data_IF_574698878815
#
_entry.id   IF_574698878815
#
_cell.length_a   1.000
_cell.length_b   1.000
_cell.length_c   1.000
_cell.angle_alpha   90.00
_cell.angle_beta   90.00
_cell.angle_gamma   90.00
#
_symmetry.space_group_name_H-M   'P 1'
#
loop_
_entity.id
_entity.type
_entity.pdbx_description
1 polymer ?
#
# COMPACT_ATOMS: atom_id res chain seq x y z
N UNK A 1 18.16 -8.34 21.52
CA UNK A 1 18.64 -6.93 20.48
C UNK A 1 17.00 -6.58 20.00
N UNK A 2 16.33 -5.66 20.07
CA UNK A 2 15.28 -5.39 19.92
C UNK A 2 15.40 -5.13 17.91
N UNK A 3 14.32 -5.32 17.33
CA UNK A 3 14.12 -5.20 15.87
C UNK A 3 14.72 -3.58 15.35
N UNK A 4 14.31 -2.61 16.00
CA UNK A 4 14.92 -1.43 15.66
C UNK A 4 16.55 -1.35 15.59
N UNK A 5 16.75 -2.27 16.66
CA UNK A 5 18.33 -2.21 16.78
C UNK A 5 18.86 -3.34 15.88
N UNK A 6 18.52 -4.03 14.90
CA UNK A 6 18.99 -4.65 13.34
C UNK A 6 18.64 -3.98 12.29
N UNK A 7 17.42 -3.35 12.60
CA UNK A 7 17.51 -2.93 10.99
C UNK A 7 18.50 -1.33 10.64
N UNK A 8 18.72 -0.73 11.67
CA UNK A 8 19.50 0.32 11.82
C UNK A 8 21.15 -0.47 11.24
N UNK A 9 21.66 -1.07 11.80
CA UNK A 9 22.90 -1.31 10.99
C UNK A 9 22.62 -2.20 9.61
N UNK A 10 21.28 -2.74 9.03
CA UNK A 10 21.42 -3.28 8.39
C UNK A 10 21.70 -2.02 7.08
N UNK A 11 20.13 -1.17 7.41
CA UNK A 11 20.82 0.07 6.60
C UNK A 11 22.19 0.26 6.13
N UNK A 12 22.86 0.94 7.34
CA UNK A 12 23.77 1.42 7.83
C UNK A 12 25.10 0.53 6.52
N UNK A 13 24.72 -0.75 6.86
CA UNK A 13 25.97 -1.90 6.22
C UNK A 13 25.72 -1.19 4.42
N UNK A 14 23.77 -1.23 3.85
CA UNK A 14 23.90 -1.28 2.70
C UNK A 14 24.47 0.14 2.14
N UNK A 15 24.19 1.49 3.61
CA UNK A 15 24.41 2.29 2.88
C UNK A 15 25.90 2.37 2.45
N UNK A 16 27.30 1.98 3.13
CA UNK A 16 28.15 2.04 3.39
C UNK A 16 29.21 0.82 2.21
N UNK A 17 28.22 0.34 1.87
CA UNK A 17 28.44 -0.86 0.49
C UNK A 17 27.78 -0.16 -0.71
N UNK A 18 27.58 1.05 -0.95
CA UNK A 18 27.83 1.83 -1.97
C UNK A 18 28.90 3.33 -1.80
N UNK A 19 30.15 2.52 -2.09
CA UNK A 19 31.55 2.85 -1.74
C UNK A 19 31.68 4.28 -2.40
N UNK A 20 30.65 4.67 -3.45
CA UNK A 20 30.67 5.85 -4.56
C UNK A 20 30.10 7.30 -3.75
N UNK A 21 30.91 8.00 -3.42
CA UNK A 21 29.85 9.42 -3.12
C UNK A 21 28.67 10.42 -3.88
N UNK A 22 29.47 9.98 -5.11
CA UNK A 22 28.30 10.22 -5.96
C UNK A 22 27.12 9.67 -6.16
N UNK A 23 27.22 8.66 -6.15
CA UNK A 23 26.30 7.51 -6.11
C UNK A 23 25.20 7.67 -4.85
N UNK A 24 26.03 7.89 -3.16
CA UNK A 24 25.38 8.16 -1.91
C UNK A 24 24.25 9.71 -2.50
N UNK A 25 24.97 10.80 -2.63
CA UNK A 25 24.09 11.92 -3.41
C UNK A 25 22.89 11.68 -4.08
N UNK A 26 23.71 10.85 -5.21
CA UNK A 26 22.33 10.47 -5.95
C UNK A 26 21.03 9.35 -5.13
N UNK A 27 21.23 9.10 -4.49
CA UNK A 27 20.27 8.09 -4.06
C UNK A 27 19.36 8.87 -2.43
N UNK A 28 20.38 9.71 -1.99
CA UNK A 28 19.46 11.08 -1.21
C UNK A 28 18.70 11.37 -2.46
N UNK A 29 18.73 12.13 -3.27
CA UNK A 29 18.10 13.07 -3.95
C UNK A 29 17.15 12.12 -4.18
N UNK A 30 17.23 11.10 -4.88
CA UNK A 30 16.01 9.77 -5.24
C UNK A 30 15.17 9.66 -4.39
N UNK A 31 15.24 9.99 -2.94
CA UNK A 31 14.58 9.75 -1.58
C UNK A 31 13.66 10.98 -1.71
N UNK A 32 14.18 12.82 -2.27
CA UNK A 32 13.42 13.80 -2.28
C UNK A 32 12.36 13.66 -3.34
N UNK A 33 12.55 13.22 -4.21
CA UNK A 33 11.94 13.10 -5.49
C UNK A 33 10.46 13.31 -5.14
N UNK A 34 10.45 11.66 -4.78
CA UNK A 34 9.26 10.67 -3.99
C UNK A 34 7.26 12.11 -3.68
N UNK A 35 8.77 12.62 -2.75
CA UNK A 35 8.54 13.74 -1.93
C UNK A 35 7.84 14.86 -2.13
N UNK A 36 8.73 15.49 -3.68
CA UNK A 36 8.70 16.55 -4.34
C UNK A 36 7.51 16.34 -4.93
N UNK A 37 7.32 15.09 -5.67
CA UNK A 37 6.29 15.10 -6.90
C UNK A 37 4.96 14.79 -6.20
N UNK A 38 5.15 14.19 -4.92
CA UNK A 38 3.74 14.22 -4.18
C UNK A 38 3.63 15.57 -4.03
N UNK A 39 3.90 16.81 -3.82
CA UNK A 39 3.52 17.78 -2.92
C UNK A 39 3.39 18.42 -4.29
N UNK A 40 3.97 18.21 -5.61
CA UNK A 40 3.11 19.28 -6.79
C UNK A 40 2.07 18.65 -7.08
N UNK A 41 1.92 17.30 -7.23
CA UNK A 41 0.39 16.45 -7.77
C UNK A 41 -0.57 17.09 -6.64
N UNK A 42 -0.55 16.99 -5.23
CA UNK A 42 -1.65 17.72 -4.55
C UNK A 42 -1.43 19.38 -4.55
N UNK A 43 -0.76 19.92 -4.47
CA UNK A 43 -0.89 21.28 -5.15
C UNK A 43 -1.36 21.42 -7.00
N UNK A 44 -0.68 20.84 -7.63
CA UNK A 44 -1.08 21.18 -8.67
C UNK A 44 -2.34 20.60 -9.29
N UNK A 45 -3.20 19.69 -8.40
CA UNK A 45 -4.51 18.91 -9.00
C UNK A 45 -5.37 20.05 -8.44
N UNK A 46 -4.89 20.68 -6.96
CA UNK A 46 -5.80 21.98 -6.61
C UNK A 46 -6.10 23.15 -7.40
N UNK A 47 -5.36 23.55 -8.03
CA UNK A 47 -5.00 24.32 -8.84
C UNK A 47 -5.33 24.19 -10.35
N UNK A 48 -5.74 23.06 -11.04
CA UNK A 48 -6.20 22.69 -12.27
C UNK A 48 -7.93 23.00 -12.38
N UNK A 49 -8.17 23.56 -13.25
CA UNK A 49 -9.59 24.22 -13.92
C UNK A 49 -10.61 22.90 -13.35
N UNK A 50 -11.88 23.00 -12.90
CA UNK A 50 -12.96 22.22 -12.57
C UNK A 50 -13.50 22.46 -13.50
N UNK A 51 -13.55 21.68 -14.79
CA UNK A 51 -14.37 21.28 -15.82
C UNK A 51 -15.58 20.35 -15.18
N UNK A 52 -16.70 20.70 -15.71
CA UNK A 52 -18.25 20.86 -15.51
C UNK A 52 -18.46 19.42 -14.67
N UNK A 53 -17.89 18.18 -15.38
CA UNK A 53 -18.43 17.07 -15.33
C UNK A 53 -17.41 16.22 -14.64
N UNK A 54 -17.39 17.08 -13.06
CA UNK A 54 -16.21 16.01 -12.28
C UNK A 54 -16.68 15.45 -11.16
N UNK A 55 -18.40 14.94 -11.34
CA UNK A 55 -18.70 13.85 -11.30
C UNK A 55 -18.37 12.66 -11.65
N UNK A 56 -18.27 12.56 -12.70
CA UNK A 56 -17.48 10.82 -13.65
C UNK A 56 -15.95 10.34 -12.63
N UNK A 57 -15.56 11.36 -11.98
CA UNK A 57 -14.69 11.11 -11.28
C UNK A 57 -14.54 10.54 -9.89
N UNK A 58 -15.92 10.83 -9.32
CA UNK A 58 -16.39 10.23 -8.12
C UNK A 58 -16.58 8.63 -8.10
N UNK A 59 -17.16 7.93 -9.85
CA UNK A 59 -17.27 6.52 -9.77
C UNK A 59 -16.29 6.13 -9.92
N UNK A 60 -15.31 7.06 -10.56
CA UNK A 60 -13.66 5.81 -10.91
C UNK A 60 -12.69 6.07 -10.00
N UNK A 61 -12.70 6.91 -8.63
CA UNK A 61 -11.92 6.72 -7.62
C UNK A 61 -11.97 5.48 -6.94
N UNK A 62 -13.01 5.00 -6.35
CA UNK A 62 -13.35 3.78 -5.23
C UNK A 62 -12.72 2.94 -6.45
N UNK A 63 -13.05 2.66 -7.75
CA UNK A 63 -12.62 1.66 -8.19
C UNK A 63 -10.65 1.40 -8.66
N UNK A 64 -10.22 2.74 -8.46
CA UNK A 64 -8.75 2.92 -8.52
C UNK A 64 -7.96 2.30 -7.11
N UNK A 65 -8.94 2.57 -6.09
CA UNK A 65 -8.58 2.57 -5.03
C UNK A 65 -8.47 0.83 -4.65
N UNK A 66 -9.63 0.19 -5.20
CA UNK A 66 -9.28 -1.45 -5.55
C UNK A 66 -8.54 -1.87 -6.30
N UNK A 67 -8.04 -1.36 -6.89
CA UNK A 67 -6.82 -1.41 -8.04
C UNK A 67 -5.55 -1.64 -7.01
N UNK A 68 -5.74 -0.72 -6.13
CA UNK A 68 -4.71 -0.24 -5.39
C UNK A 68 -4.25 -1.27 -4.46
N UNK A 69 -5.52 -1.77 -3.49
CA UNK A 69 -5.60 -3.17 -3.31
C UNK A 69 -5.04 -3.82 -3.58
N UNK A 70 -5.65 -4.92 -4.45
CA UNK A 70 -5.21 -5.63 -5.41
C UNK A 70 -4.03 -6.01 -5.90
N UNK A 71 -3.29 -5.17 -6.37
CA UNK A 71 -1.90 -4.22 -6.47
C UNK A 71 -0.99 -5.09 -5.26
N UNK A 72 -1.33 -4.16 -4.51
CA UNK A 72 -1.08 -4.31 -2.94
C UNK A 72 -0.93 -5.46 -2.41
N UNK A 73 -1.39 -6.41 -2.76
CA UNK A 73 -1.68 -7.99 -2.39
C UNK A 73 -0.43 -8.67 -3.81
N UNK A 74 -0.63 -8.40 -4.97
CA UNK A 74 0.12 -8.97 -5.53
C UNK A 74 1.91 -8.41 -5.52
N UNK A 75 2.37 -7.33 -4.84
CA UNK A 75 3.44 -6.81 -5.17
C UNK A 75 4.56 -7.86 -4.22
N UNK A 76 3.76 -7.89 -3.29
CA UNK A 76 4.56 -8.61 -2.33
C UNK A 76 4.86 -10.58 -2.87
N UNK A 77 3.85 -10.88 -3.74
CA UNK A 77 3.90 -11.73 -4.14
C UNK A 77 4.88 -12.17 -5.29
N UNK A 78 5.17 -10.88 -6.36
CA UNK A 78 5.68 -10.62 -7.36
C UNK A 78 7.27 -11.16 -6.43
N UNK A 79 7.36 -10.18 -5.84
CA UNK A 79 8.75 -9.90 -4.85
C UNK A 79 8.93 -11.17 -4.19
N UNK A 80 8.81 -11.93 -4.00
CA UNK A 80 9.19 -13.27 -3.37
C UNK A 80 8.42 -13.25 -2.03
N UNK A 81 8.51 -12.21 -1.65
CA UNK A 81 7.27 -12.29 -0.09
C UNK A 81 8.37 -11.68 0.86
N UNK A 82 9.72 -10.43 0.55
CA UNK A 82 10.87 -10.04 1.46
C UNK A 82 11.86 -11.00 1.86
N UNK A 83 11.52 -12.16 1.47
CA UNK A 83 12.54 -13.30 0.99
C UNK A 83 13.87 -13.02 0.87
N UNK A 84 13.67 -12.21 -0.90
CA UNK A 84 14.61 -12.12 -1.90
C UNK A 84 15.42 -10.84 -1.08
N UNK A 85 15.50 -10.17 0.01
CA UNK A 85 16.41 -9.25 0.24
C UNK A 85 17.66 -10.15 0.87
N UNK A 86 17.48 -11.34 0.97
CA UNK A 86 18.76 -12.12 1.68
C UNK A 86 18.45 -13.66 1.63
N UNK A 87 19.21 -13.71 0.56
CA UNK A 87 19.14 -15.23 0.06
C UNK A 87 19.57 -16.58 1.44
N UNK A 88 18.62 -17.44 1.68
CA UNK A 88 18.71 -18.04 2.71
C UNK A 88 19.66 -18.66 3.62
N UNK A 89 20.84 -18.46 2.42
CA UNK A 89 21.92 -19.41 2.46
C UNK A 89 23.40 -18.74 2.92
N UNK A 90 22.92 -17.35 3.19
CA UNK A 90 23.58 -15.94 3.12
C UNK A 90 23.12 -15.74 4.93
N UNK A 91 22.21 -16.61 5.15
CA UNK A 91 21.60 -16.12 6.85
C UNK A 91 22.47 -16.86 7.84
N UNK A 92 22.45 -17.84 7.41
CA UNK A 92 23.17 -18.96 8.18
C UNK A 92 23.93 -18.24 9.04
N UNK A 93 25.03 -17.82 8.79
CA UNK A 93 26.30 -17.05 9.60
C UNK A 93 25.51 -15.28 11.02
N UNK A 94 24.59 -15.02 10.31
CA UNK A 94 23.90 -14.44 10.58
C UNK A 94 22.29 -14.05 10.91
N UNK A 95 21.59 -14.64 11.91
CA UNK A 95 20.15 -15.12 11.24
C UNK A 95 19.47 -13.56 11.90
N UNK A 96 18.80 -12.98 10.89
CA UNK A 96 18.22 -11.92 11.40
C UNK A 96 16.69 -12.26 11.64
N UNK A 97 16.12 -11.47 12.60
CA UNK A 97 14.99 -11.60 13.70
C UNK A 97 13.41 -11.16 12.03
N UNK A 98 12.53 -12.25 12.04
CA UNK A 98 11.56 -12.18 11.14
C UNK A 98 10.82 -10.73 11.52
N UNK A 99 10.88 -10.43 12.57
CA UNK A 99 10.09 -9.03 12.96
C UNK A 99 11.20 -8.06 11.92
N UNK A 100 12.00 -8.26 12.09
CA UNK A 100 13.19 -7.41 11.03
C UNK A 100 12.94 -7.48 9.61
N UNK A 101 12.53 -8.54 9.06
CA UNK A 101 12.27 -8.72 7.64
C UNK A 101 10.95 -8.37 7.72
N UNK A 102 10.16 -8.47 8.12
CA UNK A 102 8.56 -7.99 7.99
C UNK A 102 8.44 -6.61 7.78
N UNK A 103 9.71 -5.88 8.82
CA UNK A 103 9.32 -4.47 8.63
C UNK A 103 10.41 -3.93 7.44
N UNK A 104 11.53 -4.92 7.05
CA UNK A 104 12.29 -4.13 6.14
C UNK A 104 11.49 -4.40 4.60
N UNK A 105 10.51 -5.57 4.75
CA UNK A 105 9.84 -5.90 3.15
C UNK A 105 8.48 -4.54 3.46
N UNK A 106 8.21 -3.87 4.29
CA UNK A 106 7.41 -2.84 4.56
C UNK A 106 7.76 -1.54 4.25
N UNK A 107 9.29 -1.17 4.60
CA UNK A 107 9.89 0.25 4.16
C UNK A 107 10.35 -0.03 2.53
N UNK A 108 10.43 -1.09 2.34
CA UNK A 108 11.03 -1.29 0.48
C UNK A 108 9.93 -1.46 0.21
N UNK A 109 8.73 -1.36 -0.14
CA UNK A 109 7.21 -1.33 -0.70
C UNK A 109 6.98 -0.18 -1.41
N UNK A 110 7.36 0.68 -0.68
CA UNK A 110 6.97 2.19 -1.34
C UNK A 110 8.06 2.57 -2.72
N UNK A 111 9.56 2.00 -2.80
CA UNK A 111 10.44 1.48 -4.09
C UNK A 111 9.65 1.09 -4.84
N UNK A 112 8.49 0.77 -5.05
CA UNK A 112 8.30 -0.14 -6.48
C UNK A 112 7.21 1.32 -7.31
N UNK A 113 7.65 1.58 -8.24
CA UNK A 113 7.44 2.65 -8.97
C UNK A 113 5.66 2.24 -9.55
N UNK A 114 5.42 1.17 -9.21
CA UNK A 114 3.88 0.88 -9.42
C UNK A 114 3.23 1.49 -8.12
N UNK A 115 3.62 1.73 -7.04
CA UNK A 115 3.26 2.06 -6.34
C UNK A 115 3.08 3.47 -6.05
N UNK A 116 4.01 4.11 -6.33
CA UNK A 116 4.50 5.10 -6.54
C UNK A 116 3.52 6.03 -7.97
N UNK A 117 3.19 5.67 -8.41
CA UNK A 117 2.66 5.88 -9.54
C UNK A 117 1.27 5.81 -9.06
N UNK A 118 0.86 4.74 -8.55
CA UNK A 118 -0.66 5.04 -7.85
C UNK A 118 -0.89 5.86 -6.68
N UNK A 119 -0.38 6.04 -6.11
CA UNK A 119 -0.14 7.15 -4.79
C UNK A 119 -0.23 8.56 -4.97
N UNK A 120 1.00 8.66 -6.51
CA UNK A 120 0.67 9.98 -6.89
C UNK A 120 -0.83 10.07 -7.75
N UNK A 121 -1.58 9.36 -8.50
CA UNK A 121 -2.24 9.02 -8.84
C UNK A 121 -3.75 9.36 -7.90
N UNK A 122 -3.71 8.76 -6.61
CA UNK A 122 -4.69 8.82 -5.88
C UNK A 122 -5.11 10.00 -5.11
N UNK A 123 -3.55 10.26 -4.38
CA UNK A 123 -3.42 11.87 -3.87
C UNK A 123 -3.91 12.89 -4.95
N UNK A 124 -3.38 12.98 -6.28
CA UNK A 124 -4.32 13.95 -7.11
C UNK A 124 -5.66 14.26 -7.17
N UNK A 125 -6.11 13.18 -8.01
CA UNK A 125 -7.62 13.02 -7.77
C UNK A 125 -8.38 13.35 -6.26
N UNK A 126 -7.99 12.51 -4.74
CA UNK A 126 -8.52 13.30 -3.77
C UNK A 126 -7.79 14.82 -3.72
N UNK A 127 -7.38 14.70 -3.89
CA UNK A 127 -6.61 17.07 -3.77
C UNK A 127 -7.58 17.68 -4.49
N UNK A 128 -7.61 16.87 -6.12
CA UNK A 128 -8.95 17.97 -6.53
C UNK A 128 -10.35 17.38 -6.44
N UNK A 129 -10.50 16.30 -6.05
CA UNK A 129 -11.81 16.44 -5.36
C UNK A 129 -11.91 17.18 -4.17
N UNK A 130 -11.40 17.48 -3.44
CA UNK A 130 -10.89 18.30 -2.16
C UNK A 130 -10.77 19.34 -2.09
N UNK A 131 -10.72 20.07 -3.12
CA UNK A 131 -10.22 21.27 -3.49
C UNK A 131 -10.72 22.50 -2.78
N UNK A 132 -12.06 22.27 -2.10
CA UNK A 132 -12.52 23.68 -1.68
C UNK A 132 -11.88 24.60 -0.71
N UNK A 133 -10.60 23.96 0.45
CA UNK A 133 -10.19 24.54 1.34
C UNK A 133 -8.93 23.43 1.37
N UNK A 134 -7.70 24.73 2.15
CA UNK A 134 -6.50 23.59 2.39
C UNK A 134 -6.93 22.75 3.64
N UNK A 135 -7.83 23.21 4.90
CA UNK A 135 -8.38 22.08 5.63
C UNK A 135 -8.46 20.69 5.06
N UNK A 136 -9.57 21.06 4.33
CA UNK A 136 -10.27 20.35 3.63
C UNK A 136 -9.31 19.00 3.08
N UNK A 137 -8.57 19.87 2.05
CA UNK A 137 -7.68 19.03 1.43
C UNK A 137 -6.53 18.00 1.88
N UNK A 138 -5.98 18.47 3.47
CA UNK A 138 -5.06 17.90 4.67
C UNK A 138 -6.17 17.05 5.20
N UNK A 139 -7.20 16.85 5.25
CA UNK A 139 -8.39 16.15 6.00
C UNK A 139 -8.37 14.83 4.83
N UNK A 140 -8.68 14.73 3.84
CA UNK A 140 -8.85 13.88 2.91
C UNK A 140 -7.38 13.40 2.19
N UNK A 141 -6.29 14.36 2.49
CA UNK A 141 -4.95 13.63 1.90
C UNK A 141 -4.57 12.75 3.45
N UNK A 142 -4.85 12.80 4.23
CA UNK A 142 -4.70 11.76 5.62
C UNK A 142 -5.73 10.43 5.55
N UNK A 143 -6.81 11.02 5.08
CA UNK A 143 -7.31 9.60 5.33
C UNK A 143 -6.53 8.64 3.88
N UNK A 144 -6.54 9.48 2.89
CA UNK A 144 -6.27 8.33 1.70
C UNK A 144 -4.42 8.14 1.96
N UNK A 145 -3.78 8.56 2.86
CA UNK A 145 -2.21 8.15 3.29
C UNK A 145 -2.59 6.90 4.24
N UNK A 146 -3.91 6.89 5.27
CA UNK A 146 -3.96 6.25 6.18
C UNK A 146 -4.77 4.80 5.29
N UNK A 147 -5.28 5.23 4.69
CA UNK A 147 -5.49 3.79 3.55
C UNK A 147 -4.42 3.25 2.90
N UNK A 148 -3.98 4.03 2.13
CA UNK A 148 -2.52 3.49 1.49
C UNK A 148 -1.66 2.69 1.87
N UNK A 149 -1.75 3.18 3.69
CA UNK A 149 -0.94 2.26 4.32
C UNK A 149 -1.31 0.54 4.99
N UNK A 150 -2.83 1.22 5.10
CA UNK A 150 -3.31 0.47 5.78
C UNK A 150 -3.57 -1.68 4.57
N UNK A 151 -3.42 -0.45 3.31
CA UNK A 151 -3.78 -1.29 2.26
C UNK A 151 -2.12 -1.91 1.92
N UNK A 152 -1.72 -1.40 1.97
CA UNK A 152 -0.04 -1.88 1.94
C UNK A 152 0.53 -3.09 3.09
N UNK A 153 0.11 -2.77 4.21
CA UNK A 153 0.12 -3.51 5.20
C UNK A 153 -1.09 -4.67 5.09
N UNK A 154 -1.99 -4.39 4.50
CA UNK A 154 -3.00 -5.89 4.24
C UNK A 154 -2.44 -6.78 3.56
N UNK A 155 -1.83 -5.89 2.43
CA UNK A 155 -0.82 -6.76 0.98
C UNK A 155 0.40 -7.57 1.57
N UNK A 156 1.02 -6.93 2.33
CA UNK A 156 2.06 -7.36 3.48
C UNK A 156 1.70 -9.06 4.23
N UNK A 157 0.53 -8.62 4.71
CA UNK A 157 -0.26 -9.88 5.54
C UNK A 157 -0.70 -11.13 4.57
N UNK A 158 -0.89 -10.36 3.84
CA UNK A 158 -2.16 -11.79 2.62
C UNK A 158 -0.71 -12.27 2.14
N UNK A 159 0.47 -11.38 1.61
CA UNK A 159 1.79 -11.99 1.09
C UNK A 159 2.36 -13.06 2.09
N UNK A 160 2.53 -13.01 3.32
CA UNK A 160 3.06 -14.00 4.01
C UNK A 160 2.25 -14.67 4.60
N UNK A 161 0.76 -15.16 4.15
CA UNK A 161 0.05 -16.24 4.82
C UNK A 161 0.23 -16.89 3.27
N UNK A 162 0.86 -16.71 2.53
CA UNK A 162 0.41 -17.14 0.98
C UNK A 162 2.04 -17.78 1.11
N UNK A 163 3.22 -17.05 1.18
CA UNK A 163 4.60 -17.80 1.19
C UNK A 163 4.50 -18.77 2.50
N UNK A 164 4.03 -18.65 3.93
CA UNK A 164 3.47 -19.98 4.70
C UNK A 164 2.45 -21.51 4.25
N UNK A 165 1.71 -20.96 3.32
CA UNK A 165 0.98 -22.22 2.67
C UNK A 165 1.83 -22.73 1.89
N UNK A 166 2.70 -21.92 0.87
CA UNK A 166 3.37 -22.59 -0.05
C UNK A 166 4.49 -23.56 -0.09
N UNK A 167 4.96 -22.89 1.59
CA UNK A 167 5.88 -24.38 2.53
C UNK A 167 5.35 -25.44 2.69
N UNK A 168 4.38 -25.60 2.44
CA UNK A 168 3.09 -26.96 2.65
C UNK A 168 3.30 -27.84 1.57
N UNK A 169 3.23 -28.99 2.35
CA UNK A 169 3.33 -30.39 0.86
C UNK A 169 2.26 -29.49 -0.74
N UNK A 170 0.90 -29.60 -0.31
CA UNK A 170 -0.25 -29.29 -0.65
C UNK A 170 -0.42 -27.86 -1.30
N UNK A 171 0.34 -26.88 -0.38
CA UNK A 171 0.11 -25.29 -0.72
C UNK A 171 0.24 -25.17 -1.78
N UNK A 172 1.22 -25.45 -2.55
CA UNK A 172 1.20 -24.68 -3.94
C UNK A 172 0.41 -25.15 -4.78
N UNK A 173 -0.31 -26.04 -4.64
CA UNK A 173 -1.41 -26.06 -5.54
C UNK A 173 -2.48 -25.70 -5.38
N UNK A 174 -3.23 -25.50 -3.34
CA UNK A 174 -3.56 -24.71 -2.82
C UNK A 174 -3.81 -23.42 -3.84
N UNK A 175 -2.71 -22.75 -3.65
CA UNK A 175 -2.71 -21.23 -4.04
C UNK A 175 -2.96 -20.77 -5.59
N UNK A 176 -2.29 -22.04 -6.58
CA UNK A 176 -2.99 -22.25 -7.74
C UNK A 176 -4.33 -22.05 -8.32
N UNK A 177 -5.22 -23.15 -7.17
CA UNK A 177 -6.74 -23.39 -7.61
C UNK A 177 -7.29 -21.71 -7.21
N UNK A 178 -6.91 -21.40 -5.60
CA UNK A 178 -7.48 -19.95 -5.59
C UNK A 178 -7.41 -19.12 -6.61
N UNK A 179 -6.13 -18.82 -7.02
CA UNK A 179 -5.98 -17.94 -8.16
C UNK A 179 -6.58 -18.02 -9.27
N UNK A 180 -6.98 -19.00 -9.53
CA UNK A 180 -7.58 -19.70 -11.04
C UNK A 180 -9.18 -19.11 -10.68
N UNK A 181 -9.23 -20.06 -9.37
CA UNK A 181 -11.09 -19.21 -9.05
C UNK A 181 -11.20 -17.95 -8.85
N UNK A 182 -10.28 -17.17 -8.17
CA UNK A 182 -10.45 -16.03 -8.13
C UNK A 182 -10.56 -15.12 -9.72
N UNK A 183 -9.50 -15.38 -10.62
CA UNK A 183 -9.74 -15.25 -11.98
C UNK A 183 -10.76 -15.30 -12.84
N UNK A 184 -11.38 -16.48 -12.17
CA UNK A 184 -12.59 -16.94 -12.98
C UNK A 184 -13.75 -16.15 -12.72
N UNK A 185 -14.01 -16.35 -11.21
CA UNK A 185 -15.00 -15.23 -10.78
C UNK A 185 -14.94 -13.90 -10.78
N UNK A 186 -13.74 -12.89 -11.60
CA UNK A 186 -13.29 -12.13 -12.52
C UNK A 186 -14.16 -11.67 -13.46
N UNK A 187 -13.67 -13.09 -14.12
CA UNK A 187 -14.41 -13.07 -15.72
C UNK A 187 -16.24 -12.83 -15.28
N UNK A 188 -16.30 -13.81 -14.85
CA UNK A 188 -17.40 -14.20 -14.49
C UNK A 188 -18.47 -13.03 -13.99
N UNK A 189 -17.96 -12.31 -13.25
CA UNK A 189 -18.57 -10.58 -13.11
C UNK A 189 -18.26 -9.73 -14.30
N UNK A 190 -17.20 -9.88 -15.24
CA UNK A 190 -16.95 -8.96 -15.80
C UNK A 190 -17.90 -9.28 -17.05
N UNK A 191 -18.63 -10.93 -17.35
CA UNK A 191 -19.52 -11.55 -18.36
C UNK A 191 -20.77 -11.01 -18.06
N UNK A 192 -20.77 -11.34 -16.42
CA UNK A 192 -22.73 -10.55 -15.93
C UNK A 192 -22.98 -9.04 -15.99
N UNK A 193 -22.29 -7.89 -16.18
CA UNK A 193 -22.67 -6.77 -16.64
C UNK A 193 -22.53 -6.56 -15.05
N UNK A 194 -22.23 -6.94 -13.83
CA UNK A 194 -22.63 -7.09 -12.47
C UNK A 194 -21.65 -6.38 -11.93
N UNK A 195 -20.42 -5.72 -12.74
CA UNK A 195 -19.36 -5.13 -11.92
C UNK A 195 -19.69 -3.84 -11.18
N UNK A 196 -20.46 -2.66 -11.67
CA UNK A 196 -20.73 -1.29 -11.46
C UNK A 196 -21.15 -2.06 -9.75
N UNK A 197 -22.75 -2.77 -9.62
CA UNK A 197 -23.23 -3.37 -8.45
C UNK A 197 -22.09 -4.00 -7.33
N UNK A 198 -20.87 -4.31 -7.96
CA UNK A 198 -20.02 -4.91 -7.30
C UNK A 198 -19.46 -3.72 -6.49
N UNK A 199 -18.78 -3.04 -7.43
CA UNK A 199 -18.49 -1.67 -6.72
C UNK A 199 -19.16 -0.06 -6.58
N UNK A 200 -20.42 -0.80 -6.33
CA UNK A 200 -21.54 0.21 -5.19
C UNK A 200 -20.91 -0.44 -4.01
N UNK A 201 -20.84 -1.78 -3.64
CA UNK A 201 -20.60 -2.06 -2.52
C UNK A 201 -19.24 -1.94 -1.97
N UNK A 202 -18.30 -1.77 -2.82
CA UNK A 202 -17.16 -1.93 -2.40
C UNK A 202 -16.44 -1.29 -0.95
N UNK A 203 -15.62 -1.84 -0.26
CA UNK A 203 -15.42 -0.70 1.08
C UNK A 203 -14.84 0.28 0.88
N UNK A 204 -13.80 0.88 -0.61
CA UNK A 204 -13.14 1.66 -0.89
C UNK A 204 -14.34 3.06 -1.28
N UNK A 205 -15.71 3.08 -1.81
CA UNK A 205 -16.33 4.13 -1.54
C UNK A 205 -16.17 4.65 0.06
N UNK A 206 -16.36 3.51 0.51
CA UNK A 206 -16.78 4.01 2.15
C UNK A 206 -15.57 5.44 2.41
N UNK A 207 -14.42 4.83 1.81
CA UNK A 207 -12.86 5.62 1.91
C UNK A 207 -13.04 6.99 1.58
N UNK A 208 -13.83 6.75 0.02
CA UNK A 208 -13.80 8.08 -0.65
C UNK A 208 -14.87 9.36 0.17
N UNK A 209 -15.80 9.08 0.89
CA UNK A 209 -16.48 9.55 1.88
C UNK A 209 -16.60 9.87 2.56
N UNK A 210 -15.42 8.87 3.42
CA UNK A 210 -14.55 9.75 4.58
C UNK A 210 -13.78 10.92 4.51
N UNK A 211 -13.10 10.53 3.14
CA UNK A 211 -11.94 11.32 2.68
C UNK A 211 -12.70 13.09 2.13
N UNK A 212 -13.99 12.98 1.41
CA UNK A 212 -14.60 13.95 1.29
C UNK A 212 -15.76 14.63 2.05
N UNK A 213 -15.56 13.78 3.36
CA UNK A 213 -16.72 14.40 4.44
C UNK A 213 -16.55 15.61 5.07
N UNK A 214 -15.26 15.73 5.18
CA UNK A 214 -14.53 17.54 5.61
C UNK A 214 -14.96 18.60 4.47
N UNK A 215 -15.50 18.57 3.36
CA UNK A 215 -15.61 19.23 2.55
C UNK A 215 -17.11 19.67 2.61
N UNK A 216 -17.89 18.59 3.12
CA UNK A 216 -19.60 18.80 3.32
C UNK A 216 -19.39 19.14 4.69
N UNK A 217 -18.17 19.78 5.80
CA UNK A 217 -18.59 19.95 6.86
C UNK A 217 -18.64 18.95 7.99
N UNK A 218 -18.50 18.15 7.41
CA UNK A 218 -18.70 16.39 8.52
C UNK A 218 -17.45 16.19 8.80
N UNK A 219 -16.60 16.47 10.14
CA UNK A 219 -15.63 16.24 10.26
C UNK A 219 -15.32 15.31 11.47
N UNK A 220 -16.63 15.09 12.41
CA UNK A 220 -16.95 13.77 13.19
C UNK A 220 -16.90 12.59 12.46
N UNK A 221 -17.46 12.45 11.50
CA UNK A 221 -17.49 11.48 10.53
C UNK A 221 -16.15 10.76 9.61
N UNK A 222 -15.41 12.18 9.33
CA UNK A 222 -13.94 12.17 8.52
C UNK A 222 -13.39 10.86 9.66
N UNK A 223 -13.50 11.44 11.36
CA UNK A 223 -12.24 11.60 12.19
C UNK A 223 -12.76 9.61 12.55
N UNK A 224 -14.05 9.53 13.01
CA UNK A 224 -14.52 8.04 12.71
C UNK A 224 -13.83 6.72 12.23
N UNK A 225 -14.15 7.83 10.90
CA UNK A 225 -13.75 6.70 9.51
C UNK A 225 -12.14 6.43 9.32
N UNK A 226 -11.63 7.74 9.47
CA UNK A 226 -9.83 7.82 9.46
C UNK A 226 -9.32 6.63 10.95
N UNK A 227 -10.11 7.45 11.82
CA UNK A 227 -9.59 5.99 12.95
C UNK A 227 -9.80 4.60 13.08
N UNK A 228 -11.13 4.48 12.19
CA UNK A 228 -11.12 3.11 12.06
C UNK A 228 -9.87 2.29 11.25
N UNK A 229 -9.78 2.99 10.09
CA UNK A 229 -8.56 2.94 9.11
C UNK A 229 -7.09 2.69 9.75
N UNK A 230 -6.99 3.37 10.43
CA UNK A 230 -5.48 3.48 11.61
C UNK A 230 -5.32 2.38 12.73
N UNK A 231 -6.96 1.69 12.95
CA UNK A 231 -7.00 0.61 14.06
C UNK A 231 -7.28 -0.58 13.41
N UNK A 232 -7.34 -0.71 11.84
CA UNK A 232 -7.50 -1.89 10.64
C UNK A 232 -5.52 -1.90 10.76
N UNK A 233 -5.66 -0.82 10.47
CA UNK A 233 -3.64 -0.82 10.33
C UNK A 233 -2.91 -1.52 10.99
N UNK A 234 -2.87 -0.96 12.06
CA UNK A 234 -2.07 -1.78 13.03
C UNK A 234 -2.68 -3.26 13.70
N UNK A 235 -4.01 -3.65 13.76
CA UNK A 235 -4.48 -4.98 13.08
C UNK A 235 -3.39 -5.44 12.31
N UNK A 236 -3.73 -5.33 11.24
CA UNK A 236 -3.26 -5.73 9.81
C UNK A 236 -1.29 -5.98 10.00
N UNK A 237 -0.75 -4.88 10.57
CA UNK A 237 0.72 -5.14 10.74
C UNK A 237 0.81 -6.53 12.14
N UNK A 238 0.27 -5.76 12.95
CA UNK A 238 0.51 -6.78 14.03
C UNK A 238 0.50 -8.26 13.29
N UNK A 239 -1.01 -8.32 12.75
CA UNK A 239 -1.24 -9.94 12.28
C UNK A 239 0.00 -10.23 11.09
N UNK A 240 0.54 -9.13 9.99
CA UNK A 240 1.62 -9.32 9.25
C UNK A 240 3.03 -9.66 10.27
N UNK A 241 3.72 -9.61 11.12
CA UNK A 241 4.20 -9.73 12.21
C UNK A 241 3.88 -11.21 12.58
N UNK A 242 2.72 -11.53 12.90
CA UNK A 242 2.61 -13.02 13.42
C UNK A 242 2.83 -13.69 12.51
N UNK A 243 1.89 -13.57 10.93
CA UNK A 243 2.32 -14.55 9.61
C UNK A 243 3.87 -14.36 9.37
N UNK A 244 4.91 -13.65 9.43
CA UNK A 244 5.76 -13.48 8.85
C UNK A 244 6.78 -14.57 10.27
N UNK A 245 6.51 -14.15 11.32
CA UNK A 245 7.26 -15.28 11.93
C UNK A 245 6.62 -16.92 11.97
N UNK A 246 5.32 -16.93 11.48
CA UNK A 246 5.03 -18.71 11.14
C UNK A 246 5.44 -18.72 10.05
N UNK A 247 5.56 -18.01 8.75
CA UNK A 247 5.85 -18.51 7.69
C UNK A 247 7.37 -18.78 7.69
N UNK A 248 8.29 -18.36 8.31
CA UNK A 248 9.71 -18.16 8.57
C UNK A 248 10.10 -19.15 9.62
N UNK A 249 9.01 -20.32 10.03
CA UNK A 249 9.40 -21.39 10.88
C UNK A 249 9.64 -22.74 10.26
#
# INVERSE_FOLDING_TARGET
MSSPAQLRPLIALRWKMVREPSTRRGLAVALVIPVALLLITIVGARLYPAPADSTTLLVIVPALLLGFVVLSIFGPLAAGGGNELYPADQLVAFPIKSRTTALAALCLTPLNLAWLVQVLIAFGLISYLARSSWPTALAASTTIAVFIACATVFGQWVGWLIVGIRQRIIGRILTWIVALALGMGFLALLRSGSLTGFLDKSPTLWVVVAALGPSQGNYSRWFERTLVLTVLTAGFFALSLLSCRWALR
#
